data_IF_181224412010
#
_entry.id   IF_181224412010
#
_cell.length_a   1.000
_cell.length_b   1.000
_cell.length_c   1.000
_cell.angle_alpha   90.00
_cell.angle_beta   90.00
_cell.angle_gamma   90.00
#
_symmetry.space_group_name_H-M   'P 1'
#
loop_
_entity.id
_entity.type
_entity.pdbx_description
1 polymer ?
#
# COMPACT_ATOMS: atom_id res chain seq x y z
N UNK A 1 -23.77 2.06 -5.22
CA UNK A 1 -23.19 0.51 -4.96
C UNK A 1 -22.05 0.68 -6.41
N UNK A 2 -22.28 0.98 -7.47
CA UNK A 2 -21.80 1.05 -8.73
C UNK A 2 -19.95 2.11 -8.68
N UNK A 3 -20.67 3.34 -8.05
CA UNK A 3 -19.46 4.08 -7.44
C UNK A 3 -18.53 3.49 -6.30
N UNK A 4 -18.31 2.88 -5.22
CA UNK A 4 -17.77 2.11 -4.52
C UNK A 4 -16.81 1.31 -4.68
N UNK A 5 -17.71 0.43 -5.74
CA UNK A 5 -16.62 -0.61 -6.56
C UNK A 5 -15.69 -0.18 -7.34
N UNK A 6 -16.00 1.29 -8.27
CA UNK A 6 -15.38 1.50 -9.04
C UNK A 6 -13.90 2.46 -8.20
N UNK A 7 -14.76 2.57 -6.65
CA UNK A 7 -12.92 2.89 -5.78
C UNK A 7 -12.49 2.34 -6.05
N UNK A 8 -12.91 1.07 -4.86
CA UNK A 8 -12.42 0.44 -4.81
C UNK A 8 -11.64 -0.82 -5.77
N UNK A 9 -11.88 -0.71 -7.35
CA UNK A 9 -10.69 -1.29 -8.30
C UNK A 9 -10.08 -0.08 -8.75
N UNK A 10 -9.77 0.92 -8.22
CA UNK A 10 -9.36 2.03 -9.19
C UNK A 10 -8.19 2.31 -7.98
N UNK A 11 -8.18 1.79 -6.52
CA UNK A 11 -7.28 1.76 -5.52
C UNK A 11 -6.47 0.49 -5.35
N UNK A 12 -7.50 -0.66 -5.75
CA UNK A 12 -6.87 -1.69 -5.86
C UNK A 12 -5.96 -1.87 -7.32
N UNK A 13 -6.13 -1.41 -8.34
CA UNK A 13 -5.17 -1.51 -9.60
C UNK A 13 -4.04 -0.58 -9.69
N UNK A 14 -3.91 0.98 -8.37
CA UNK A 14 -3.13 1.16 -8.23
C UNK A 14 -2.07 0.95 -7.75
N UNK A 15 -2.97 0.30 -5.71
CA UNK A 15 -1.96 -0.64 -5.35
C UNK A 15 -1.34 -1.61 -5.45
N UNK A 16 -1.71 -2.41 -6.57
CA UNK A 16 -0.76 -3.60 -7.16
C UNK A 16 -0.41 -3.13 -8.28
N UNK A 17 -0.38 -2.01 -9.28
CA UNK A 17 0.87 -1.28 -9.86
C UNK A 17 1.78 -0.93 -9.34
N UNK A 18 1.81 0.04 -8.51
CA UNK A 18 2.70 0.31 -7.19
C UNK A 18 3.44 -0.83 -6.60
N UNK A 19 2.75 -2.25 -5.92
CA UNK A 19 3.64 -3.36 -5.26
C UNK A 19 4.32 -3.32 -6.88
N UNK A 20 4.22 -3.89 -7.55
CA UNK A 20 5.07 -4.47 -8.91
C UNK A 20 6.56 -3.54 -9.06
N UNK A 21 5.40 -2.13 -9.29
CA UNK A 21 6.80 -1.53 -9.54
C UNK A 21 8.30 -1.45 -8.57
N UNK A 22 7.74 -0.98 -7.14
CA UNK A 22 8.37 -0.60 -5.83
C UNK A 22 9.35 -2.33 -5.17
N UNK A 23 8.81 -3.19 -5.46
CA UNK A 23 8.94 -4.65 -5.24
C UNK A 23 10.42 -4.86 -6.32
N UNK A 24 10.30 -5.12 -7.96
CA UNK A 24 11.18 -4.66 -8.59
C UNK A 24 12.33 -4.44 -8.59
N UNK A 25 11.82 -2.58 -8.28
CA UNK A 25 13.09 -1.66 -8.20
C UNK A 25 14.01 -2.06 -6.74
N UNK A 26 13.46 -2.36 -5.96
CA UNK A 26 14.29 -2.71 -4.25
C UNK A 26 14.93 -4.13 -4.64
N UNK A 27 14.58 -4.60 -4.89
CA UNK A 27 14.92 -6.27 -5.37
C UNK A 27 15.66 -6.25 -6.03
N UNK A 28 15.87 -5.18 -7.16
CA UNK A 28 17.19 -5.23 -8.40
C UNK A 28 18.26 -4.38 -8.00
N UNK A 29 18.27 -3.66 -6.83
CA UNK A 29 19.03 -2.93 -5.87
C UNK A 29 19.91 -3.38 -4.81
N UNK A 30 19.05 -4.46 -4.26
CA UNK A 30 19.83 -5.25 -3.46
C UNK A 30 20.01 -6.50 -3.56
N UNK A 31 20.17 -6.78 -4.86
CA UNK A 31 20.35 -8.60 -5.43
C UNK A 31 19.33 -9.48 -4.93
N UNK A 32 19.96 -10.94 -4.79
CA UNK A 32 18.63 -11.72 -4.82
C UNK A 32 18.46 -13.00 -3.29
N UNK A 33 20.13 -12.04 -2.56
CA UNK A 33 20.38 -13.39 -1.07
C UNK A 33 18.70 -13.05 -0.09
N UNK A 34 18.03 -11.68 -0.16
CA UNK A 34 17.20 -11.63 0.29
C UNK A 34 15.63 -11.05 -0.41
N UNK A 35 13.99 -11.73 -0.14
CA UNK A 35 13.28 -10.70 -0.80
C UNK A 35 13.27 -9.09 -0.47
N UNK A 36 13.94 -8.47 -0.44
CA UNK A 36 13.63 -7.02 -0.06
C UNK A 36 12.62 -5.91 -0.66
N UNK A 37 12.42 -6.38 -1.77
CA UNK A 37 11.47 -6.07 -2.52
C UNK A 37 9.69 -6.33 -1.81
N UNK A 38 9.78 -7.77 -1.36
CA UNK A 38 8.98 -7.81 -0.70
C UNK A 38 8.69 -7.57 0.38
N UNK A 39 9.53 -7.51 1.22
CA UNK A 39 9.81 -6.79 2.49
C UNK A 39 9.52 -5.28 2.84
N UNK A 40 10.32 -4.38 1.48
CA UNK A 40 9.79 -2.87 1.43
C UNK A 40 8.08 -2.29 1.31
N UNK A 41 7.46 -3.02 0.35
CA UNK A 41 6.42 -3.02 -0.20
C UNK A 41 5.59 -2.82 1.10
N UNK A 42 5.58 -4.44 2.51
CA UNK A 42 5.06 -4.75 3.11
C UNK A 42 5.36 -3.45 4.48
N UNK A 43 6.17 -3.27 4.89
CA UNK A 43 6.69 -2.15 5.19
C UNK A 43 5.93 -0.76 5.43
N UNK A 44 6.11 -0.33 4.29
CA UNK A 44 5.45 1.15 3.41
C UNK A 44 3.77 0.81 3.57
N UNK A 45 3.34 -0.53 3.41
CA UNK A 45 2.18 -0.64 3.09
C UNK A 45 1.50 -0.59 4.88
N UNK A 46 2.09 -1.08 5.63
CA UNK A 46 1.56 -1.25 6.96
C UNK A 46 1.65 -0.03 7.33
N UNK A 47 2.62 1.16 7.25
CA UNK A 47 2.95 2.16 7.60
C UNK A 47 1.79 3.19 6.92
N UNK A 48 1.44 2.97 5.88
CA UNK A 48 0.45 3.81 5.58
C UNK A 48 -0.93 3.63 5.71
N UNK A 49 -1.05 2.24 6.20
CA UNK A 49 -2.55 1.51 6.11
C UNK A 49 -2.53 2.45 7.69
N UNK A 50 -1.37 1.76 8.38
CA UNK A 50 -1.49 2.67 10.02
C UNK A 50 -1.55 4.14 10.55
N UNK A 51 -1.12 5.08 9.03
CA UNK A 51 -1.34 6.15 9.32
C UNK A 51 -2.82 6.83 8.65
N UNK A 52 -3.01 6.40 7.44
CA UNK A 52 -4.48 6.63 7.42
C UNK A 52 -5.49 6.57 8.41
N UNK A 53 -5.40 4.90 8.89
CA UNK A 53 -6.42 4.64 10.44
C UNK A 53 -6.12 5.95 10.85
N UNK A 54 -4.63 6.47 11.50
CA UNK A 54 -4.67 7.39 13.13
C UNK A 54 -5.32 8.63 12.67
N UNK A 55 -4.79 8.80 10.94
CA UNK A 55 -5.81 10.62 10.57
C UNK A 55 -7.24 10.17 10.37
N UNK A 56 -8.15 9.39 10.37
CA UNK A 56 -9.37 8.63 10.16
C UNK A 56 -9.89 8.96 11.58
N UNK A 57 -9.28 8.07 12.36
CA UNK A 57 -9.78 8.08 13.82
C UNK A 57 -9.95 9.24 14.36
N UNK A 58 -8.52 10.32 14.47
CA UNK A 58 -8.84 11.43 14.75
C UNK A 58 -9.84 12.78 14.23
N UNK A 59 -9.75 12.17 12.76
CA UNK A 59 -11.09 13.31 11.85
C UNK A 59 -12.82 12.66 12.79
N UNK A 60 -13.03 11.64 13.02
CA UNK A 60 -14.19 10.90 13.62
C UNK A 60 -14.49 10.51 15.21
N UNK A 61 -14.37 11.64 16.08
CA UNK A 61 -15.21 11.29 16.72
C UNK A 61 -16.26 11.50 16.09
N UNK A 62 -17.31 10.16 15.96
CA UNK A 62 -18.86 10.04 15.88
C UNK A 62 -19.28 10.36 17.21
N UNK A 63 -19.73 10.97 17.94
CA UNK A 63 -20.47 10.81 18.89
C UNK A 63 -21.63 10.23 18.90
#
# INVERSE_FOLDING_TARGET
>A
MIQKIAWLALAGALGTVARYALAGLVQNLTGAAFPWGTAAVNIIGCFWAGLLWALFENRWTVS
#
